data_IF_380694781971
#
_entry.id   IF_380694781971
#
_cell.length_a   1.000
_cell.length_b   1.000
_cell.length_c   1.000
_cell.angle_alpha   90.00
_cell.angle_beta   90.00
_cell.angle_gamma   90.00
#
_symmetry.space_group_name_H-M   'P 1'
#
loop_
_entity.id
_entity.type
_entity.pdbx_description
1 polymer ?
#
# COMPACT_ATOMS: atom_id res chain seq x y z
N UNK A 1 10.35 -1.51 22.09
CA UNK A 1 9.18 -1.27 22.12
C UNK A 1 8.35 -2.31 21.01
N UNK A 2 8.20 -3.42 21.38
CA UNK A 2 7.17 -4.53 20.47
C UNK A 2 5.59 -3.46 20.53
N UNK A 3 5.55 -3.02 19.45
CA UNK A 3 4.11 -2.49 19.13
C UNK A 3 3.28 -4.14 18.95
N UNK A 4 2.63 -4.03 20.21
CA UNK A 4 1.78 -5.38 20.40
C UNK A 4 0.83 -5.69 18.92
N UNK A 5 1.20 -7.05 18.61
CA UNK A 5 0.67 -7.87 17.88
C UNK A 5 -0.85 -7.49 17.79
N UNK A 6 -1.49 -6.85 16.98
CA UNK A 6 -3.03 -7.37 17.31
C UNK A 6 -2.87 -8.40 16.38
N UNK A 7 -3.29 -9.84 17.25
CA UNK A 7 -3.13 -11.09 16.97
C UNK A 7 -4.75 -11.34 16.05
N UNK A 8 -5.44 -10.69 16.62
CA UNK A 8 -6.57 -10.50 15.83
C UNK A 8 -6.94 -9.56 14.50
N UNK A 9 -7.21 -10.68 13.46
CA UNK A 9 -7.34 -9.86 11.73
C UNK A 9 -8.15 -9.10 11.65
N UNK A 10 -9.56 -8.94 12.83
CA UNK A 10 -10.66 -8.54 12.53
C UNK A 10 -9.76 -7.10 12.89
N UNK A 11 -10.04 -7.16 14.18
CA UNK A 11 -9.29 -6.00 14.94
C UNK A 11 -8.58 -5.30 13.80
N UNK A 12 -7.11 -5.87 13.73
CA UNK A 12 -6.64 -5.22 12.42
C UNK A 12 -6.89 -4.52 11.64
N UNK A 13 -8.01 -5.07 11.09
CA UNK A 13 -9.00 -4.95 9.57
C UNK A 13 -9.61 -3.56 10.24
N UNK A 14 -10.90 -3.41 11.66
CA UNK A 14 -11.32 -2.61 12.10
C UNK A 14 -10.78 -0.77 12.33
N UNK A 15 -9.01 -1.31 13.27
CA UNK A 15 -8.19 -0.11 13.11
C UNK A 15 -7.68 0.45 11.80
N UNK A 16 -7.63 -0.22 10.87
CA UNK A 16 -6.92 -0.10 9.45
C UNK A 16 -8.14 1.23 9.14
N UNK A 17 -9.77 0.23 8.78
CA UNK A 17 -10.85 1.46 8.32
C UNK A 17 -11.07 2.52 9.04
N UNK A 18 -10.27 2.51 10.44
CA UNK A 18 -11.02 3.72 11.61
C UNK A 18 -10.08 5.01 11.08
N UNK A 19 -8.39 4.69 10.64
CA UNK A 19 -7.91 5.58 10.36
C UNK A 19 -8.18 6.17 8.81
N UNK A 20 -8.84 5.83 7.84
CA UNK A 20 -9.75 6.13 6.89
C UNK A 20 -10.07 7.75 6.75
N UNK A 21 -9.92 8.25 5.56
CA UNK A 21 -10.45 9.76 5.70
C UNK A 21 -10.66 10.05 4.29
N UNK A 22 -11.43 11.09 4.10
CA UNK A 22 -11.78 11.54 3.09
C UNK A 22 -12.88 10.87 2.24
N UNK A 23 -11.94 10.64 0.79
CA UNK A 23 -12.46 10.38 -0.79
C UNK A 23 -11.98 8.36 0.04
N UNK A 24 -11.33 7.80 0.53
CA UNK A 24 -10.78 6.89 1.18
C UNK A 24 -12.03 6.35 2.20
N UNK A 25 -12.61 7.00 2.62
CA UNK A 25 -13.45 6.57 3.53
C UNK A 25 -14.79 6.45 3.55
N UNK A 26 -15.24 7.34 2.26
CA UNK A 26 -16.65 7.56 1.24
C UNK A 26 -16.55 6.10 0.37
N UNK A 27 -15.50 5.82 -0.04
CA UNK A 27 -14.91 4.63 -0.73
C UNK A 27 -15.62 3.70 0.08
N UNK A 28 -14.75 3.51 1.47
CA UNK A 28 -14.79 2.48 1.60
C UNK A 28 -16.10 1.96 2.35
N UNK A 29 -17.14 3.12 2.87
CA UNK A 29 -18.52 3.12 3.09
C UNK A 29 -19.24 2.29 1.91
N UNK A 30 -19.27 2.93 0.59
CA UNK A 30 -19.74 2.47 -0.33
C UNK A 30 -19.64 1.02 -0.69
N UNK A 31 -18.37 0.62 -0.59
CA UNK A 31 -17.66 -0.40 -0.98
C UNK A 31 -18.55 -1.78 0.20
N UNK A 32 -18.74 -1.48 1.65
CA UNK A 32 -19.05 -2.50 2.06
C UNK A 32 -20.84 -2.47 1.88
N UNK A 33 -20.98 -1.42 1.83
CA UNK A 33 -22.77 -1.58 1.45
C UNK A 33 -23.37 -2.30 -0.01
N UNK A 34 -22.39 -2.15 -0.98
CA UNK A 34 -22.35 -2.88 -1.99
C UNK A 34 -22.46 -4.22 -1.44
N UNK A 35 -21.18 -4.83 -0.73
CA UNK A 35 -20.65 -6.33 -0.92
C UNK A 35 -20.13 -6.56 0.68
N UNK A 36 -21.41 -6.54 1.40
CA UNK A 36 -21.06 -6.49 2.73
C UNK A 36 -20.06 -8.04 3.60
N UNK A 37 -18.97 -7.41 4.42
CA UNK A 37 -17.91 -8.30 4.73
C UNK A 37 -16.83 -8.51 3.78
N UNK A 38 -17.22 -7.23 2.75
CA UNK A 38 -15.51 -7.25 1.47
C UNK A 38 -14.20 -7.35 2.37
N UNK A 39 -14.38 -6.55 3.78
CA UNK A 39 -13.03 -6.75 4.12
C UNK A 39 -12.85 -7.90 4.83
N UNK A 40 -13.16 -8.86 5.36
CA UNK A 40 -13.47 -10.23 6.03
C UNK A 40 -11.57 -10.00 6.59
N UNK A 41 -10.29 -9.97 5.51
CA UNK A 41 -8.97 -10.04 6.30
C UNK A 41 -8.18 -9.20 6.01
N UNK A 42 -7.18 -9.11 6.24
CA UNK A 42 -6.00 -8.01 6.00
C UNK A 42 -5.47 -8.11 4.38
N UNK A 43 -5.57 -9.09 3.95
CA UNK A 43 -5.14 -9.29 2.39
C UNK A 43 -6.18 -8.89 1.58
N UNK A 44 -7.32 -9.20 2.05
CA UNK A 44 -8.63 -8.85 1.05
C UNK A 44 -8.39 -7.08 1.44
N UNK A 45 -8.53 -6.27 2.37
CA UNK A 45 -8.65 -4.97 2.36
C UNK A 45 -7.49 -4.66 1.92
N UNK A 46 -6.06 -4.97 1.90
CA UNK A 46 -4.77 -4.66 1.07
C UNK A 46 -5.28 -5.01 -0.44
N UNK A 47 -5.54 -6.02 -0.94
CA UNK A 47 -6.10 -6.28 -2.39
C UNK A 47 -7.11 -5.00 -3.01
N UNK A 48 -7.94 -4.62 -2.06
CA UNK A 48 -9.17 -4.05 -2.05
C UNK A 48 -9.13 -2.75 -2.32
N UNK A 49 -8.38 -1.95 -1.81
CA UNK A 49 -7.02 -0.47 -1.66
C UNK A 49 -6.27 -0.24 -2.58
N UNK A 50 -5.62 -2.14 -3.06
CA UNK A 50 -4.92 -1.53 -4.31
C UNK A 50 -5.13 -1.45 -5.38
N UNK A 51 -6.45 -2.43 -5.57
CA UNK A 51 -7.38 -2.37 -6.80
C UNK A 51 -8.18 -0.47 -7.27
N UNK A 52 -8.69 -0.23 -5.63
CA UNK A 52 -9.21 0.82 -5.93
C UNK A 52 -8.88 2.74 -6.08
N UNK A 53 -6.79 2.46 -5.90
CA UNK A 53 -6.39 3.56 -5.62
C UNK A 53 -4.95 3.45 -6.16
N UNK A 54 -4.63 2.10 -6.64
CA UNK A 54 -3.27 2.39 -7.48
C UNK A 54 -4.07 2.72 -8.62
N UNK A 55 -3.13 3.71 -10.04
CA UNK A 55 -3.03 3.59 -11.23
C UNK A 55 -3.06 2.26 -12.25
N UNK A 56 -3.84 2.58 -13.02
CA UNK A 56 -3.62 1.66 -14.22
C UNK A 56 -1.99 1.44 -14.55
N UNK A 57 -1.69 0.54 -14.94
CA UNK A 57 -0.38 -0.42 -15.40
C UNK A 57 0.83 0.68 -13.89
N UNK A 58 0.60 0.41 -12.89
CA UNK A 58 1.52 0.52 -11.64
C UNK A 58 2.47 0.41 -11.74
N UNK A 59 2.58 -1.05 -12.11
CA UNK A 59 3.60 -2.20 -11.60
C UNK A 59 4.42 -2.02 -12.85
N UNK A 60 4.20 -1.62 -13.84
CA UNK A 60 5.01 -1.86 -15.49
C UNK A 60 5.30 0.07 -14.98
N UNK A 61 4.95 0.55 -14.44
CA UNK A 61 5.31 2.40 -14.31
C UNK A 61 6.95 2.00 -13.26
N UNK A 62 6.47 1.55 -12.43
CA UNK A 62 6.96 1.11 -11.32
C UNK A 62 8.55 0.60 -11.45
N UNK A 63 8.34 -0.75 -12.38
CA UNK A 63 9.53 -1.26 -13.18
C UNK A 63 10.03 -0.44 -14.32
N UNK A 64 9.63 0.48 -15.33
CA UNK A 64 10.32 1.25 -16.24
C UNK A 64 11.23 2.07 -15.25
N UNK A 65 10.66 2.68 -14.27
CA UNK A 65 11.55 3.39 -13.27
C UNK A 65 12.68 3.14 -12.83
N UNK A 66 12.58 2.28 -12.22
CA UNK A 66 13.57 1.19 -11.90
C UNK A 66 14.61 0.76 -12.40
N UNK A 67 14.18 0.69 -13.80
CA UNK A 67 15.42 0.42 -14.89
C UNK A 67 15.70 1.83 -15.25
N UNK A 68 14.64 3.10 -15.29
CA UNK A 68 15.61 3.89 -15.65
C UNK A 68 16.57 4.58 -14.70
N UNK A 69 16.31 4.40 -13.29
CA UNK A 69 16.81 4.81 -12.02
C UNK A 69 18.53 4.57 -11.97
N UNK A 70 19.07 5.94 -12.39
CA UNK A 70 20.66 5.87 -12.44
C UNK A 70 20.92 6.92 -11.44
N UNK A 71 22.61 6.76 -10.56
CA UNK A 71 23.03 7.63 -9.74
C UNK A 71 22.67 8.95 -10.53
N UNK A 72 23.33 9.59 -11.60
CA UNK A 72 23.69 10.67 -12.22
C UNK A 72 24.57 11.61 -11.25
N UNK A 73 24.75 12.38 -11.34
CA UNK A 73 25.00 13.39 -10.48
C UNK A 73 24.10 13.78 -8.89
N UNK A 74 23.65 13.02 -8.42
CA UNK A 74 22.57 12.83 -7.37
C UNK A 74 23.77 11.91 -6.38
N UNK A 75 23.17 13.03 -5.09
CA UNK A 75 23.92 12.55 -3.59
C UNK A 75 23.54 11.20 -3.75
N UNK A 76 24.32 10.31 -3.12
CA UNK A 76 24.10 8.75 -2.41
C UNK A 76 23.08 8.34 -2.17
N UNK A 77 23.17 9.25 -0.91
CA UNK A 77 21.99 9.45 -0.27
C UNK A 77 20.53 8.76 -0.81
N UNK A 78 20.07 10.59 -1.24
CA UNK A 78 19.19 10.73 -2.15
C UNK A 78 19.04 9.36 -3.28
N UNK A 79 19.61 8.78 -4.08
CA UNK A 79 19.69 7.73 -5.15
C UNK A 79 19.63 7.03 -4.56
N UNK A 80 19.99 6.33 -3.37
CA UNK A 80 19.88 4.83 -2.35
C UNK A 80 18.29 5.12 -2.35
N UNK A 81 17.96 6.16 -1.16
CA UNK A 81 16.29 6.29 -1.09
C UNK A 81 15.43 6.00 -2.35
N UNK A 82 15.79 6.53 -2.97
CA UNK A 82 14.65 6.27 -4.42
C UNK A 82 14.76 4.93 -4.91
N UNK A 83 16.19 3.73 -4.82
CA UNK A 83 16.03 2.53 -4.73
C UNK A 83 15.49 1.85 -4.02
N UNK A 84 15.40 2.24 -2.66
CA UNK A 84 14.96 1.88 -1.71
C UNK A 84 13.11 1.83 -1.86
N UNK A 85 12.63 3.12 -2.09
CA UNK A 85 11.08 2.69 -2.79
C UNK A 85 10.90 1.57 -4.00
N UNK A 86 11.46 2.18 -4.95
CA UNK A 86 11.35 1.24 -6.20
C UNK A 86 11.79 0.17 -6.03
N UNK A 87 12.72 -0.91 -5.01
CA UNK A 87 12.42 -2.00 -5.17
C UNK A 87 11.60 -2.38 -4.19
N UNK A 88 11.25 -1.52 -3.17
CA UNK A 88 9.51 -1.65 -2.44
C UNK A 88 8.71 -2.33 -3.24
N UNK A 89 8.33 -1.38 -3.94
CA UNK A 89 7.34 -1.33 -4.60
C UNK A 89 7.11 -2.18 -6.10
N UNK A 90 8.20 -2.79 -5.85
CA UNK A 90 8.57 -4.63 -7.33
C UNK A 90 8.18 -5.30 -6.42
N UNK A 91 8.67 -5.67 -5.06
CA UNK A 91 8.36 -6.60 -4.01
C UNK A 91 6.87 -6.75 -3.64
N UNK A 92 6.44 -5.98 -3.41
CA UNK A 92 4.92 -6.10 -2.90
C UNK A 92 4.52 -5.81 -1.04
N UNK A 93 6.36 -5.89 -0.62
CA UNK A 93 6.36 -5.55 0.73
C UNK A 93 6.99 -4.17 0.74
N UNK A 94 6.46 -3.33 1.59
CA UNK A 94 7.54 -1.60 2.23
C UNK A 94 8.92 -2.46 2.31
N UNK A 95 9.90 -1.71 2.52
CA UNK A 95 11.18 -1.85 2.88
C UNK A 95 11.43 -1.80 4.48
N UNK A 96 11.84 -2.55 5.56
CA UNK A 96 11.78 -2.49 6.72
C UNK A 96 12.68 -1.14 7.27
#
# INVERSE_FOLDING_TARGET
MDAALVSDERLRVAFALSNLSGRAKSWEYTREATTPGCFASWSQLCEQLRAAFLPANYEHRQRSRFLACKQGRRELHEYIQEMRVLTASLVGTPPI
#
